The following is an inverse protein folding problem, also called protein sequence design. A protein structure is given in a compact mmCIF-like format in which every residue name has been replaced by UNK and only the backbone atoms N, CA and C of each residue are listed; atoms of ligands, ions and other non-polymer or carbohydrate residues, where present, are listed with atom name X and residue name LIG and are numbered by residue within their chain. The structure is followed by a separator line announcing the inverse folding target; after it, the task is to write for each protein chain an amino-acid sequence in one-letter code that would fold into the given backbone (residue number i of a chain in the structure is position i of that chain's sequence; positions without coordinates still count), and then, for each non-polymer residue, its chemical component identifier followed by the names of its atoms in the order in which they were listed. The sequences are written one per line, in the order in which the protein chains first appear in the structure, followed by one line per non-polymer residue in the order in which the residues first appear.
data_IF_983203001164
#
_entry.id   IF_983203001164
#
_cell.length_a   1.000
_cell.length_b   1.000
_cell.length_c   1.000
_cell.angle_alpha   90.00
_cell.angle_beta   90.00
_cell.angle_gamma   90.00
#
_symmetry.space_group_name_H-M   'P 1'
#
loop_
_entity.id
_entity.type
_entity.pdbx_description
1 polymer ?
#
# COMPACT_ATOMS: atom_id res chain seq x y z
N UNK A 1 -4.24 -5.61 21.86
CA UNK A 1 -5.17 -7.02 22.21
C UNK A 1 -5.47 -8.07 21.38
N UNK A 2 -6.48 -7.10 20.34
CA UNK A 2 -7.39 -7.84 19.68
C UNK A 2 -6.64 -8.93 18.54
N UNK A 3 -5.75 -7.88 17.57
CA UNK A 3 -4.79 -9.19 17.04
C UNK A 3 -4.06 -10.09 17.46
N UNK A 4 -3.51 -9.91 18.35
CA UNK A 4 -3.00 -11.33 19.80
C UNK A 4 -3.61 -11.82 19.46
N UNK A 5 -5.13 -11.90 20.54
CA UNK A 5 -5.96 -12.67 20.45
C UNK A 5 -6.63 -13.64 18.87
N UNK A 6 -6.73 -12.88 17.96
CA UNK A 6 -7.13 -13.94 16.80
C UNK A 6 -5.71 -14.66 16.36
N UNK A 7 -4.67 -14.13 16.00
CA UNK A 7 -3.18 -15.51 16.28
C UNK A 7 -3.37 -16.40 16.79
N UNK A 8 -3.62 -16.17 18.35
CA UNK A 8 -3.71 -16.78 19.21
C UNK A 8 -4.72 -18.13 18.79
N UNK A 9 -6.00 -17.85 18.67
CA UNK A 9 -6.95 -18.60 18.25
C UNK A 9 -7.07 -19.33 17.12
N UNK A 10 -6.37 -18.62 16.15
CA UNK A 10 -6.01 -19.15 14.85
C UNK A 10 -5.05 -20.23 15.31
N UNK A 11 -3.56 -19.99 15.44
CA UNK A 11 -3.11 -21.01 15.45
C UNK A 11 -3.18 -22.26 16.20
N UNK A 12 -3.75 -22.02 17.17
CA UNK A 12 -4.38 -23.09 18.71
C UNK A 12 -5.38 -24.17 17.71
N UNK A 13 -6.34 -23.46 16.54
CA UNK A 13 -6.31 -24.55 15.58
C UNK A 13 -5.93 -25.01 14.48
N UNK A 14 -4.78 -24.95 14.49
CA UNK A 14 -4.02 -25.47 13.85
C UNK A 14 -3.56 -24.91 12.36
N UNK A 15 -3.92 -24.15 12.15
CA UNK A 15 -3.37 -23.13 10.99
C UNK A 15 -2.07 -21.99 11.13
N UNK A 16 -1.29 -22.62 10.53
CA UNK A 16 0.06 -22.49 10.48
C UNK A 16 0.84 -21.90 9.39
N UNK A 17 -0.15 -22.06 8.54
CA UNK A 17 0.12 -21.28 6.99
C UNK A 17 -0.14 -19.74 6.85
N UNK A 18 0.10 -18.77 7.63
CA UNK A 18 -0.68 -17.88 7.15
C UNK A 18 0.42 -16.64 7.79
N UNK A 19 0.73 -15.83 6.70
CA UNK A 19 1.50 -14.90 7.15
C UNK A 19 1.08 -13.80 7.95
N UNK A 20 1.11 -13.54 8.85
CA UNK A 20 0.26 -12.27 9.44
C UNK A 20 1.16 -10.35 9.27
N UNK A 21 0.21 -10.18 8.64
CA UNK A 21 0.56 -8.65 8.42
C UNK A 21 0.29 -7.94 9.52
N UNK A 22 0.91 -6.85 10.16
CA UNK A 22 0.40 -5.39 10.80
C UNK A 22 0.56 -4.47 9.84
N UNK A 23 -0.67 -4.10 8.93
CA UNK A 23 -1.05 -3.12 7.63
C UNK A 23 -1.45 -1.60 8.39
N UNK A 24 -0.74 -1.00 8.39
CA UNK A 24 -1.37 0.79 8.29
C UNK A 24 -1.57 1.49 7.44
N UNK A 25 -2.35 2.48 7.18
CA UNK A 25 -2.25 3.70 6.87
C UNK A 25 -0.56 4.12 6.70
N UNK A 26 -0.43 5.03 5.01
CA UNK A 26 1.17 6.02 5.62
C UNK A 26 0.62 7.04 6.38
N UNK A 27 -0.36 7.71 6.75
CA UNK A 27 -0.55 8.95 7.63
C UNK A 27 -1.70 7.95 8.54
N UNK A 28 -1.04 8.74 10.61
CA UNK A 28 -1.92 8.63 11.52
C UNK A 28 -3.27 9.80 10.60
N UNK A 29 -4.43 9.14 10.45
CA UNK A 29 -5.63 10.07 10.73
C UNK A 29 -6.49 9.58 11.98
N UNK A 30 -6.98 10.58 12.50
CA UNK A 30 -6.38 12.17 12.91
C UNK A 30 -4.67 11.91 13.49
N UNK A 31 -3.77 12.77 13.19
CA UNK A 31 -2.88 12.99 13.55
C UNK A 31 -2.67 13.56 14.86
N UNK A 32 -2.57 12.62 15.67
CA UNK A 32 -2.64 12.98 17.20
C UNK A 32 -1.39 12.30 17.72
N UNK A 33 -1.11 12.32 19.11
CA UNK A 33 -0.40 11.26 19.53
C UNK A 33 -0.64 10.19 20.08
N UNK A 34 -2.12 10.29 20.59
CA UNK A 34 -3.12 8.63 20.79
C UNK A 34 -3.09 7.96 19.64
N UNK A 35 -3.24 8.68 18.75
CA UNK A 35 -3.04 7.45 17.45
C UNK A 35 -1.73 7.35 16.41
N UNK A 36 -1.19 7.76 17.12
CA UNK A 36 0.45 6.98 16.97
C UNK A 36 0.07 5.56 15.92
N UNK A 37 1.16 5.19 14.58
CA UNK A 37 0.77 3.50 14.08
C UNK A 37 1.57 2.89 15.60
N UNK A 38 2.80 3.25 15.72
CA UNK A 38 3.47 2.32 16.61
C UNK A 38 2.69 1.88 17.91
N UNK A 39 1.23 2.60 18.50
CA UNK A 39 0.76 2.38 19.56
C UNK A 39 -0.16 1.22 19.33
N UNK A 40 -0.08 0.68 18.14
CA UNK A 40 -1.30 -0.59 17.48
C UNK A 40 -0.07 -1.85 17.30
N UNK A 41 1.23 -1.36 17.19
CA UNK A 41 1.98 -2.77 16.93
C UNK A 41 1.83 -3.99 18.01
N UNK A 42 1.38 -4.83 17.44
CA UNK A 42 0.94 -5.86 18.57
C UNK A 42 2.16 -6.77 19.23
N UNK A 43 3.76 -6.43 18.71
CA UNK A 43 4.98 -6.95 18.56
C UNK A 43 4.92 -8.12 17.80
N UNK A 44 6.48 -8.33 17.72
CA UNK A 44 7.20 -9.31 16.97
C UNK A 44 7.39 -10.86 16.68
N UNK A 45 6.47 -11.37 17.63
CA UNK A 45 6.29 -12.44 17.75
C UNK A 45 4.89 -13.15 17.19
N UNK A 46 3.90 -12.06 16.86
CA UNK A 46 2.70 -12.44 16.32
C UNK A 46 2.92 -11.52 14.97
N UNK A 47 3.29 -11.02 13.98
CA UNK A 47 3.99 -10.29 13.14
C UNK A 47 5.10 -11.04 12.19
N UNK A 48 4.68 -11.33 11.31
CA UNK A 48 5.38 -12.09 10.04
C UNK A 48 6.05 -10.49 9.17
N UNK A 49 5.07 -9.75 8.86
CA UNK A 49 5.40 -8.22 7.99
C UNK A 49 4.90 -6.83 8.04
N UNK A 50 5.49 -6.00 7.73
CA UNK A 50 4.69 -5.25 8.00
C UNK A 50 4.53 -4.34 6.58
N UNK A 51 2.59 -4.26 6.61
CA UNK A 51 2.18 -3.45 5.45
C UNK A 51 1.72 -1.97 5.23
N UNK A 52 1.89 -1.15 4.10
CA UNK A 52 1.31 -0.30 4.14
C UNK A 52 0.00 0.02 2.97
N UNK A 53 -0.96 1.07 3.38
CA UNK A 53 -1.72 1.41 2.51
C UNK A 53 -1.09 2.48 2.07
N UNK A 54 -0.87 3.28 0.56
CA UNK A 54 -0.15 4.84 0.44
C UNK A 54 -1.17 5.15 -0.59
N UNK A 55 -2.48 6.07 -0.80
CA UNK A 55 -2.90 6.52 -1.16
C UNK A 55 -2.71 7.76 -1.75
N UNK A 56 -3.01 8.29 -2.88
CA UNK A 56 -3.19 10.00 -3.84
C UNK A 56 -4.56 10.04 -3.38
N UNK A 57 -5.05 11.16 -4.27
CA UNK A 57 -6.40 11.04 -4.08
C UNK A 57 -7.71 9.76 -4.26
N UNK A 58 -8.62 9.79 -3.49
CA UNK A 58 -9.02 8.13 -3.47
C UNK A 58 -10.75 8.59 -4.48
N UNK A 59 -10.97 9.67 -4.16
CA UNK A 59 -12.15 10.49 -4.51
C UNK A 59 -11.78 11.35 -5.59
N UNK A 60 -12.55 11.69 -7.07
CA UNK A 60 -12.37 12.62 -7.84
C UNK A 60 -12.80 14.12 -7.22
N UNK A 61 -13.18 14.18 -5.96
CA UNK A 61 -13.86 15.36 -5.55
C UNK A 61 -12.63 15.54 -4.70
N UNK A 62 -11.68 15.00 -4.33
CA UNK A 62 -10.77 15.65 -3.64
C UNK A 62 -9.93 16.68 -4.03
N UNK A 63 -9.55 17.33 -2.97
CA UNK A 63 -8.88 19.16 -3.47
C UNK A 63 -7.50 18.77 -3.20
N UNK A 64 -6.89 18.09 -2.60
CA UNK A 64 -5.67 17.76 -1.80
C UNK A 64 -5.41 16.46 -1.55
N UNK A 65 -4.16 16.36 -1.93
CA UNK A 65 -3.43 14.74 -1.36
C UNK A 65 -1.72 15.15 -1.85
N UNK A 66 -1.25 13.64 -0.63
CA UNK A 66 -0.09 13.69 -0.92
C UNK A 66 0.41 12.81 -1.74
N UNK A 67 1.73 13.00 -2.18
CA UNK A 67 2.40 12.31 -3.31
C UNK A 67 3.11 11.06 -2.39
N UNK A 68 2.92 10.05 -3.48
CA UNK A 68 3.18 8.87 -3.22
C UNK A 68 4.87 9.05 -2.28
N UNK A 69 6.00 9.33 -2.62
CA UNK A 69 7.29 9.55 -1.83
C UNK A 69 7.19 10.32 -0.73
N UNK A 70 6.21 10.86 -0.75
CA UNK A 70 6.08 11.98 0.61
C UNK A 70 5.30 11.12 1.84
N UNK A 71 4.17 10.27 0.95
CA UNK A 71 3.96 9.08 1.96
C UNK A 71 5.08 8.24 2.45
N UNK A 72 5.61 7.93 1.77
CA UNK A 72 6.63 6.37 2.00
C UNK A 72 7.78 7.19 2.69
N UNK A 73 8.09 8.52 2.47
CA UNK A 73 9.37 9.19 3.25
C UNK A 73 8.80 9.15 4.69
N UNK A 74 8.07 9.18 4.53
CA UNK A 74 6.82 9.93 6.15
C UNK A 74 6.85 8.38 7.12
N UNK A 75 6.26 7.37 6.39
CA UNK A 75 6.22 6.03 7.21
C UNK A 75 7.03 4.99 6.81
N UNK A 76 7.71 4.65 6.30
CA UNK A 76 8.76 3.65 6.08
C UNK A 76 9.84 3.70 7.37
N UNK A 77 10.52 5.08 7.84
CA UNK A 77 11.24 5.11 8.59
C UNK A 77 10.28 4.37 9.98
N UNK A 78 10.00 5.16 10.31
CA UNK A 78 8.67 4.89 11.06
C UNK A 78 8.82 2.94 11.60
N UNK A 79 8.28 2.23 10.31
CA UNK A 79 8.12 1.20 9.95
C UNK A 79 9.41 0.02 10.65
N UNK A 80 10.42 0.59 10.12
CA UNK A 80 11.64 0.04 10.19
C UNK A 80 12.45 0.19 11.70
N UNK A 81 12.10 1.56 12.06
CA UNK A 81 12.75 1.39 13.34
C UNK A 81 11.54 0.43 14.25
N UNK A 82 10.80 0.26 13.98
CA UNK A 82 9.77 0.01 15.17
C UNK A 82 9.93 -1.72 15.28
N UNK A 83 10.17 -2.20 13.74
CA UNK A 83 10.42 -3.80 13.50
C UNK A 83 11.89 -3.86 12.75
N UNK A 84 13.01 -3.57 12.62
CA UNK A 84 14.03 -3.83 12.16
C UNK A 84 14.36 -4.79 11.61
N UNK A 85 13.41 -5.95 11.85
CA UNK A 85 13.72 -7.15 11.11
C UNK A 85 12.84 -7.66 10.00
N UNK A 86 11.76 -6.97 10.10
CA UNK A 86 10.43 -7.41 9.60
C UNK A 86 10.28 -6.77 7.71
N UNK A 87 10.27 -7.79 7.13
CA UNK A 87 10.02 -6.80 5.77
C UNK A 87 8.69 -5.84 5.59
N UNK A 88 9.11 -4.94 4.62
CA UNK A 88 7.87 -3.63 4.89
C UNK A 88 7.34 -4.22 2.99
N UNK A 89 6.10 -4.05 3.00
CA UNK A 89 5.39 -4.04 1.73
C UNK A 89 4.53 -3.35 1.42
N UNK A 90 4.46 -2.62 0.64
CA UNK A 90 3.00 -1.75 0.29
C UNK A 90 1.91 -2.77 -0.42
N UNK A 91 1.37 -2.94 0.46
CA UNK A 91 -0.24 -3.78 0.17
C UNK A 91 -1.32 -3.33 -0.72
N UNK A 92 -1.15 -1.74 -0.22
CA UNK A 92 -2.45 -0.87 -1.16
C UNK A 92 -1.77 0.16 -1.29
N UNK A 93 -1.93 0.62 -2.80
CA UNK A 93 -1.74 1.94 -3.35
C UNK A 93 -2.33 2.79 -4.42
N UNK A 94 -2.48 3.12 -4.46
CA UNK A 94 -3.60 4.04 -5.94
C UNK A 94 -4.00 5.19 -5.94
N UNK A 95 -4.33 5.63 -6.97
CA UNK A 95 -5.02 7.48 -7.31
C UNK A 95 -5.71 7.25 -8.35
N UNK A 96 -7.24 7.82 -8.02
CA UNK A 96 -8.25 7.62 -9.08
C UNK A 96 -7.86 8.84 -10.01
N UNK A 97 -8.99 8.39 -11.13
CA UNK A 97 -8.92 9.44 -12.03
C UNK A 97 -9.88 10.55 -11.75
N UNK A 98 -9.73 11.73 -12.38
CA UNK A 98 -10.84 13.18 -12.46
C UNK A 98 -10.01 13.97 -11.52
N UNK A 99 -9.30 13.77 -10.77
CA UNK A 99 -8.51 14.81 -10.15
C UNK A 99 -7.66 15.80 -10.96
N UNK A 100 -6.81 16.67 -10.67
CA UNK A 100 -5.70 17.33 -11.39
C UNK A 100 -4.36 16.32 -11.93
N UNK A 101 -3.96 15.60 -10.94
CA UNK A 101 -3.50 14.75 -11.33
C UNK A 101 -3.56 13.61 -11.81
N UNK A 102 -3.07 13.20 -13.03
CA UNK A 102 -2.91 12.07 -13.42
C UNK A 102 -2.89 10.29 -12.44
N UNK A 103 -3.82 9.28 -12.94
CA UNK A 103 -3.17 8.63 -12.23
C UNK A 103 -2.20 7.83 -12.76
N UNK A 104 -1.75 8.11 -14.12
CA UNK A 104 -0.43 7.53 -14.61
C UNK A 104 0.75 8.54 -14.30
N UNK A 105 0.57 9.72 -14.12
CA UNK A 105 2.03 10.29 -13.20
C UNK A 105 1.98 9.65 -12.27
N UNK A 106 1.30 10.08 -11.11
CA UNK A 106 1.42 9.57 -10.02
C UNK A 106 2.02 7.90 -9.48
N UNK A 107 1.26 7.13 -10.35
CA UNK A 107 1.91 6.12 -10.31
C UNK A 107 3.59 5.33 -11.12
N UNK A 108 3.91 6.54 -12.35
CA UNK A 108 4.80 6.90 -12.27
C UNK A 108 5.71 6.70 -11.61
N UNK A 109 5.81 7.93 -10.84
CA UNK A 109 6.51 8.17 -9.74
C UNK A 109 6.69 7.14 -8.93
N UNK A 110 5.64 6.80 -8.27
CA UNK A 110 5.78 5.61 -7.12
C UNK A 110 6.27 4.68 -7.77
N UNK A 111 6.76 4.10 -8.94
CA UNK A 111 6.81 2.73 -9.28
C UNK A 111 8.53 3.22 -10.15
N UNK A 112 8.66 3.80 -9.94
CA UNK A 112 10.45 5.01 -10.41
C UNK A 112 10.92 4.71 -9.05
N UNK A 113 10.17 5.47 -7.72
CA UNK A 113 10.84 4.96 -6.71
C UNK A 113 10.72 3.94 -6.35
N UNK A 114 9.77 2.53 -6.30
CA UNK A 114 9.68 1.31 -5.71
C UNK A 114 10.60 0.25 -6.80
N UNK A 115 10.87 0.65 -7.40
CA UNK A 115 11.47 -0.46 -8.85
C UNK A 115 13.48 0.45 -8.62
N UNK A 116 13.40 1.85 -8.16
CA UNK A 116 14.66 2.33 -7.62
C UNK A 116 15.31 2.15 -6.59
N UNK A 117 14.55 1.15 -5.90
CA UNK A 117 15.00 0.56 -4.70
C UNK A 117 15.06 2.07 -3.33
N UNK A 118 14.60 2.80 -3.44
CA UNK A 118 14.91 3.82 -2.87
C UNK A 118 14.34 3.67 -1.22
N UNK A 119 13.49 2.42 -1.24
CA UNK A 119 13.52 2.02 0.39
C UNK A 119 14.07 0.79 0.65
N UNK A 120 14.67 0.41 1.06
CA UNK A 120 15.83 -0.92 0.70
C UNK A 120 14.70 -1.66 1.77
N UNK A 121 14.19 -1.59 2.50
CA UNK A 121 13.37 -2.32 3.59
C UNK A 121 12.09 -2.68 2.95
N UNK A 122 11.25 -2.17 1.65
CA UNK A 122 10.40 -2.45 0.69
C UNK A 122 10.47 -4.02 0.19
N UNK A 123 9.86 -4.64 0.30
CA UNK A 123 9.89 -5.71 -0.58
C UNK A 123 9.04 -6.54 -2.01
N UNK A 124 7.82 -5.37 -1.85
CA UNK A 124 7.03 -6.07 -2.42
C UNK A 124 5.59 -4.68 -2.45
N UNK A 125 4.76 -4.36 -3.72
CA UNK A 125 4.05 -3.87 -3.79
C UNK A 125 2.56 -4.49 -4.05
N UNK A 126 2.08 -3.87 -4.28
CA UNK A 126 0.72 -4.22 -4.74
C UNK A 126 -0.65 -3.05 -5.46
N UNK A 127 -0.62 -2.55 -6.70
CA UNK A 127 -1.41 -1.94 -6.87
C UNK A 127 -3.03 -1.88 -6.49
N UNK A 128 -3.86 -0.96 -6.31
CA UNK A 128 -5.10 -1.06 -6.01
C UNK A 128 -6.08 -0.86 -7.07
N UNK A 129 -6.23 -2.22 -7.82
CA UNK A 129 -6.92 -2.10 -9.39
C UNK A 129 -8.42 -2.65 -9.24
N UNK A 130 -8.80 -1.78 -8.89
CA UNK A 130 -10.31 -1.00 -8.53
C UNK A 130 -11.13 -0.01 -8.88
N UNK A 131 -12.07 -0.34 -9.34
CA UNK A 131 -13.37 1.04 -9.64
C UNK A 131 -14.80 0.59 -8.41
N UNK A 132 -15.18 1.69 -7.85
CA UNK A 132 -15.97 2.09 -6.85
C UNK A 132 -16.75 3.51 -6.95
N UNK A 133 -18.44 2.91 -6.16
CA UNK A 133 -19.23 4.06 -6.53
C UNK A 133 -18.95 4.68 -5.13
N UNK A 134 -18.93 6.35 -5.16
CA UNK A 134 -18.98 7.35 -4.19
C UNK A 134 -20.32 7.24 -3.52
N UNK A 135 -21.26 7.76 -4.56
CA UNK A 135 -22.22 8.01 -4.41
C UNK A 135 -23.31 7.78 -5.65
N UNK A 136 -24.56 8.42 -5.16
CA UNK A 136 -25.74 8.65 -6.27
C UNK A 136 -24.98 9.38 -7.80
N UNK A 137 -24.06 9.72 -8.08
CA UNK A 137 -23.51 10.45 -9.17
C UNK A 137 -22.35 9.77 -9.44
N UNK A 138 -22.35 9.05 -10.75
CA UNK A 138 -21.10 8.15 -11.42
C UNK A 138 -20.03 9.63 -11.64
N UNK A 139 -20.42 10.57 -11.82
CA UNK A 139 -18.84 11.45 -12.05
C UNK A 139 -18.34 11.58 -10.89
N UNK A 140 -18.47 11.36 -9.53
CA UNK A 140 -17.96 11.00 -8.41
C UNK A 140 -17.02 9.36 -7.94
N UNK A 141 -17.57 8.70 -9.04
CA UNK A 141 -16.84 7.20 -8.72
C UNK A 141 -15.49 6.93 -9.16
N UNK A 142 -14.30 6.37 -8.24
CA UNK A 142 -13.57 6.13 -7.80
C UNK A 142 -13.08 4.84 -9.33
N UNK A 143 -12.09 5.62 -10.02
CA UNK A 143 -11.45 4.45 -10.88
C UNK A 143 -9.84 4.53 -10.64
N UNK A 144 -9.71 3.33 -10.71
CA UNK A 144 -8.08 2.96 -10.33
C UNK A 144 -7.53 2.03 -11.22
N UNK A 145 -8.48 1.45 -12.09
CA UNK A 145 -8.33 0.41 -13.25
C UNK A 145 -6.72 0.36 -13.95
N UNK A 146 -5.68 -0.36 -13.78
CA UNK A 146 -5.17 0.27 -15.10
C UNK A 146 -5.12 -0.22 -16.06
N UNK A 147 -6.13 -1.53 -16.43
CA UNK A 147 -6.48 -1.42 -17.92
C UNK A 147 -7.86 -0.28 -18.50
N UNK A 148 -8.83 0.71 -17.78
CA UNK A 148 -9.27 1.35 -17.96
C UNK A 148 -8.77 2.68 -18.00
N UNK A 149 -7.63 3.13 -17.88
CA UNK A 149 -6.65 4.51 -17.48
C UNK A 149 -5.70 4.12 -18.72
N UNK A 150 -5.50 4.92 -19.81
CA UNK A 150 -4.66 4.58 -20.99
C UNK A 150 -2.82 5.30 -20.06
N UNK A 151 -3.01 6.22 -19.19
CA UNK A 151 -1.61 6.34 -18.62
C UNK A 151 -0.86 5.85 -17.86
N UNK A 152 -2.20 5.43 -17.29
CA UNK A 152 -1.77 4.65 -16.34
C UNK A 152 -1.34 3.31 -16.74
N UNK A 153 -1.83 2.18 -17.30
CA UNK A 153 -1.64 1.49 -18.24
C UNK A 153 -0.03 1.26 -19.39
N UNK A 154 0.13 2.86 -19.30
CA UNK A 154 1.27 3.04 -19.92
C UNK A 154 2.16 2.83 -19.41
N UNK A 155 2.32 3.65 -17.82
CA UNK A 155 3.16 3.77 -16.38
C UNK A 155 3.69 2.19 -16.36
N UNK A 156 2.38 1.23 -16.37
CA UNK A 156 3.07 0.41 -15.83
C UNK A 156 4.03 -0.20 -16.75
N UNK A 157 3.37 -0.47 -17.81
CA UNK A 157 4.07 -1.42 -19.13
C UNK A 157 5.57 -0.95 -19.26
N UNK A 158 5.71 0.32 -18.76
CA UNK A 158 6.97 0.93 -19.08
C UNK A 158 7.89 0.48 -18.45
N UNK A 159 7.30 0.88 -17.04
CA UNK A 159 7.76 0.20 -15.94
C UNK A 159 8.48 -1.48 -15.73
N UNK A 160 7.90 -1.68 -15.89
CA UNK A 160 7.63 -2.98 -15.53
C UNK A 160 8.37 -3.89 -16.46
N UNK A 161 8.69 -3.48 -17.86
CA UNK A 161 8.96 -4.11 -19.17
C UNK A 161 10.68 -4.16 -18.90
N UNK A 162 11.26 -2.83 -18.08
CA UNK A 162 12.63 -2.17 -17.66
C UNK A 162 13.18 -3.11 -16.45
N UNK A 163 12.49 -3.41 -15.89
CA UNK A 163 12.65 -3.87 -14.29
C UNK A 163 13.11 -5.31 -14.47
N UNK A 164 14.25 -5.61 -13.70
CA UNK A 164 14.33 -6.75 -13.19
C UNK A 164 13.57 -7.41 -12.17
N UNK A 165 12.68 -6.50 -11.53
CA UNK A 165 11.57 -6.92 -10.86
C UNK A 165 10.86 -8.31 -11.29
N UNK A 166 10.56 -9.53 -10.74
CA UNK A 166 9.98 -10.84 -11.34
C UNK A 166 8.44 -10.35 -10.88
N UNK A 167 8.00 -10.28 -12.09
CA UNK A 167 6.21 -10.81 -11.80
C UNK A 167 5.81 -12.26 -12.74
N UNK A 168 6.17 -12.96 -11.50
CA UNK A 168 6.19 -14.31 -12.18
C UNK A 168 4.49 -14.30 -11.13
N UNK A 169 3.93 -15.79 -12.12
CA UNK A 169 2.83 -15.87 -11.15
C UNK A 169 3.69 -16.93 -9.97
N UNK A 170 3.18 -17.39 -8.68
CA UNK A 170 3.64 -18.14 -7.88
C UNK A 170 3.64 -19.17 -8.09
N UNK A 171 4.45 -20.25 -8.73
CA UNK A 171 4.06 -21.90 -8.51
C UNK A 171 3.47 -22.16 -7.14
N UNK A 172 2.53 -22.52 -7.12
CA UNK A 172 1.84 -23.27 -6.28
C UNK A 172 2.19 -24.51 -6.51
N UNK A 173 3.02 -25.27 -5.33
CA UNK A 173 3.48 -26.38 -5.37
C UNK A 173 2.37 -27.00 -4.12
#
# INVERSE_FOLDING_TARGET
DAYRHIVTVIRARGATNITWVFHVDAQDDPEVAWNALEKYYPGDDVVDWLGISAYGAQNPQEKSWSGFIELMDGVVPRLVKLAPTKPVFVLEFGHTAGVSETPGHWADTALLALLGNRWPAVRGFSWWNETWQNDANPAHDSEMRVQAIPNLSSAFTTRLKTSSVVVDRPIIK
#
